data_IF_196495872256
#
_entry.id   IF_196495872256
#
_cell.length_a   1.000
_cell.length_b   1.000
_cell.length_c   1.000
_cell.angle_alpha   90.00
_cell.angle_beta   90.00
_cell.angle_gamma   90.00
#
_symmetry.space_group_name_H-M   'P 1'
#
loop_
_entity.id
_entity.type
_entity.pdbx_description
1 polymer ?
#
# COMPACT_ATOMS: atom_id res chain seq x y z
N UNK A 1 2.12 -6.60 -3.88
CA UNK A 1 2.20 -7.17 -2.81
C UNK A 1 1.27 -7.75 -2.39
N UNK A 2 0.42 -9.11 -2.75
CA UNK A 2 -0.44 -10.30 -2.45
C UNK A 2 -0.96 -10.23 -0.84
N UNK A 3 -2.01 -9.70 -0.34
CA UNK A 3 -2.45 -10.33 1.13
C UNK A 3 -2.45 -11.25 1.58
N UNK A 4 -1.89 -11.81 2.58
CA UNK A 4 -1.92 -13.23 2.66
C UNK A 4 -3.21 -13.18 3.97
N UNK A 5 -4.28 -14.21 3.98
CA UNK A 5 -5.25 -13.83 4.58
C UNK A 5 -4.85 -15.25 5.67
N UNK A 6 -4.18 -15.32 6.53
CA UNK A 6 -4.30 -16.14 7.73
C UNK A 6 -4.88 -16.73 8.76
N UNK A 7 -5.77 -15.86 9.24
CA UNK A 7 -7.15 -16.44 9.80
C UNK A 7 -8.17 -15.18 9.85
N UNK A 8 -9.34 -15.49 10.29
CA UNK A 8 -10.94 -14.31 10.15
C UNK A 8 -11.74 -14.79 11.17
N UNK A 9 -11.40 -13.64 12.24
CA UNK A 9 -12.33 -13.74 13.31
C UNK A 9 -13.46 -12.35 13.43
N UNK A 10 -13.48 -12.19 11.73
CA UNK A 10 -14.57 -11.18 11.46
C UNK A 10 -14.43 -10.59 10.06
N UNK A 11 -14.99 -9.69 9.32
CA UNK A 11 -14.74 -9.66 7.90
C UNK A 11 -13.44 -9.41 7.28
N UNK A 12 -13.09 -10.20 6.41
CA UNK A 12 -11.85 -10.58 5.63
C UNK A 12 -11.68 -9.24 4.60
N UNK A 13 -12.82 -8.28 4.09
CA UNK A 13 -12.58 -7.12 3.17
C UNK A 13 -11.52 -6.16 4.05
N UNK A 14 -12.42 -5.92 5.29
CA UNK A 14 -12.19 -4.65 6.02
C UNK A 14 -10.53 -4.95 6.42
N UNK A 15 -10.16 -6.11 6.89
CA UNK A 15 -9.09 -6.59 7.17
C UNK A 15 -8.05 -6.30 5.95
N UNK A 16 -8.30 -6.57 5.23
CA UNK A 16 -7.29 -6.83 4.16
C UNK A 16 -7.42 -5.22 3.97
N UNK A 17 -8.35 -4.78 3.30
CA UNK A 17 -8.37 -3.26 3.11
C UNK A 17 -7.06 -2.38 4.28
N UNK A 18 -7.49 -2.90 5.34
CA UNK A 18 -6.38 -2.27 6.43
C UNK A 18 -4.93 -2.55 6.40
N UNK A 19 -4.54 -3.78 6.01
CA UNK A 19 -3.08 -4.43 5.94
C UNK A 19 -2.61 -4.55 4.65
N UNK A 20 -3.61 -3.88 3.29
CA UNK A 20 -2.81 -3.16 1.80
C UNK A 20 -2.36 -1.86 2.27
N UNK A 21 -3.37 -0.91 2.76
CA UNK A 21 -3.02 0.83 3.51
C UNK A 21 -1.74 0.71 4.28
N UNK A 22 -1.81 0.33 5.18
CA UNK A 22 -0.55 -0.21 5.91
C UNK A 22 0.65 -0.42 5.26
N UNK A 23 0.69 -1.57 4.18
CA UNK A 23 1.11 -2.14 3.25
C UNK A 23 2.14 -0.95 2.54
N UNK A 24 1.27 -0.08 2.09
CA UNK A 24 1.65 1.17 1.27
C UNK A 24 2.27 1.79 2.38
N UNK A 25 1.70 2.37 3.25
CA UNK A 25 2.23 3.25 4.47
C UNK A 25 3.49 2.97 4.85
N UNK A 26 4.12 1.62 5.37
CA UNK A 26 5.18 1.03 5.74
C UNK A 26 6.05 1.02 4.70
N UNK A 27 5.53 0.39 2.95
CA UNK A 27 6.32 0.14 2.25
C UNK A 27 6.82 2.21 1.92
N UNK A 28 6.85 2.90 2.33
CA UNK A 28 6.97 4.05 1.79
C UNK A 28 8.09 4.40 1.52
N UNK A 29 9.27 3.66 1.90
CA UNK A 29 10.89 3.53 1.30
C UNK A 29 10.97 3.02 -0.03
N UNK A 30 10.45 3.94 -1.01
CA UNK A 30 11.06 3.63 -2.44
C UNK A 30 12.15 4.76 -2.31
N UNK A 31 13.43 3.73 -3.01
CA UNK A 31 14.88 3.78 -3.09
C UNK A 31 14.61 4.98 -3.81
N UNK A 32 15.13 6.41 -3.68
CA UNK A 32 15.70 6.93 -4.52
C UNK A 32 15.86 7.07 -5.85
N UNK A 33 15.37 7.28 -7.20
CA UNK A 33 16.48 6.67 -8.60
C UNK A 33 16.06 8.20 -9.58
N UNK A 34 17.36 8.58 -10.25
CA UNK A 34 17.64 9.42 -11.04
C UNK A 34 16.99 8.78 -12.21
N UNK A 35 16.60 9.10 -13.37
CA UNK A 35 16.50 8.89 -14.62
C UNK A 35 17.55 10.11 -15.45
N UNK A 36 18.75 10.00 -15.77
CA UNK A 36 19.69 10.12 -16.42
C UNK A 36 19.14 10.03 -17.84
N UNK A 37 18.42 10.88 -18.81
CA UNK A 37 18.26 11.13 -20.23
C UNK A 37 19.69 11.38 -20.89
N UNK A 38 20.23 10.67 -21.15
CA UNK A 38 21.27 10.81 -21.73
C UNK A 38 20.64 10.72 -23.56
N UNK A 39 21.89 12.15 -24.14
CA UNK A 39 20.95 12.00 -25.49
C UNK A 39 21.16 11.27 -26.71
N UNK A 40 21.38 10.09 -26.19
CA UNK A 40 21.06 8.67 -27.11
C UNK A 40 20.33 7.46 -26.76
N UNK A 41 19.18 7.76 -26.96
CA UNK A 41 18.05 6.34 -27.16
C UNK A 41 17.78 5.45 -25.87
N UNK A 42 18.84 5.91 -24.79
CA UNK A 42 18.70 4.72 -23.83
C UNK A 42 18.89 5.34 -22.26
N UNK A 43 17.54 5.28 -21.69
CA UNK A 43 17.64 5.76 -20.54
C UNK A 43 18.33 5.19 -19.49
N UNK A 44 19.51 5.90 -18.62
CA UNK A 44 20.11 5.26 -17.52
C UNK A 44 19.73 5.12 -15.99
N UNK A 45 19.70 4.52 -15.45
CA UNK A 45 19.33 4.45 -14.13
C UNK A 45 20.33 4.51 -12.92
N UNK A 46 19.95 5.69 -12.14
CA UNK A 46 20.97 5.47 -10.91
C UNK A 46 20.26 5.98 -9.84
N UNK A 47 20.53 4.61 -9.19
CA UNK A 47 20.43 4.17 -7.77
C UNK A 47 21.09 5.52 -6.44
N UNK A 48 20.14 6.04 -5.61
CA UNK A 48 21.18 6.43 -4.65
C UNK A 48 21.37 5.57 -3.44
N UNK A 49 22.37 5.71 -3.30
CA UNK A 49 23.61 4.80 -2.03
C UNK A 49 22.64 4.74 -0.58
N UNK A 50 21.95 6.25 -0.93
CA UNK A 50 22.18 6.37 0.68
C UNK A 50 20.94 5.98 1.25
N UNK A 51 20.90 4.92 2.39
CA UNK A 51 19.46 4.28 2.64
C UNK A 51 18.26 5.38 2.82
N UNK A 52 18.99 5.92 3.31
CA UNK A 52 17.89 7.54 4.03
C UNK A 52 17.39 7.85 3.25
N UNK A 53 17.67 8.48 1.91
CA UNK A 53 17.18 8.82 0.18
C UNK A 53 16.25 8.01 -0.05
N UNK A 54 14.82 8.30 0.32
CA UNK A 54 13.84 7.52 0.57
C UNK A 54 12.37 8.52 -0.19
N UNK A 55 11.74 8.42 -1.24
CA UNK A 55 10.63 8.96 -1.65
C UNK A 55 9.38 8.45 -0.27
N UNK A 56 8.61 9.37 -0.06
CA UNK A 56 7.39 8.86 0.89
C UNK A 56 6.23 9.94 -0.26
N UNK A 57 5.52 8.30 -0.50
CA UNK A 57 4.41 8.42 -1.09
C UNK A 57 3.05 8.91 -0.45
N UNK A 58 2.12 9.66 -1.26
CA UNK A 58 0.82 10.15 -0.54
C UNK A 58 -0.11 9.21 -0.54
N UNK A 59 -0.59 8.86 0.99
CA UNK A 59 -1.52 7.76 1.56
C UNK A 59 -2.59 9.01 2.01
N UNK A 60 -2.81 9.99 1.88
CA UNK A 60 -3.74 10.41 2.97
C UNK A 60 -5.18 10.09 1.93
N UNK A 61 -5.59 10.09 0.85
CA UNK A 61 -6.61 10.15 0.41
C UNK A 61 -6.53 8.19 -0.40
N UNK A 62 -5.85 7.26 0.39
CA UNK A 62 -6.13 5.90 0.04
C UNK A 62 -7.39 5.47 0.90
N UNK A 63 -8.67 5.21 0.08
CA UNK A 63 -9.53 4.46 0.36
C UNK A 63 -9.65 3.34 1.45
N UNK A 64 -10.49 3.02 2.36
CA UNK A 64 -10.24 2.06 3.15
C UNK A 64 -11.93 0.97 2.85
N UNK A 65 -11.88 -0.43 2.82
CA UNK A 65 -13.54 -0.80 3.10
C UNK A 65 -13.62 -0.91 4.49
N UNK A 66 -15.47 -0.69 4.33
CA UNK A 66 -15.96 -0.80 5.88
C UNK A 66 -17.29 -1.36 5.44
N UNK A 67 -17.55 -2.57 6.04
CA UNK A 67 -18.73 -3.24 5.89
C UNK A 67 -19.48 -2.94 7.21
N UNK A 68 -20.64 -2.91 6.93
CA UNK A 68 -22.07 -2.42 7.77
C UNK A 68 -22.99 -3.79 7.50
N UNK A 69 -22.96 -4.50 8.66
CA UNK A 69 -23.92 -5.86 8.52
C UNK A 69 -25.74 -5.22 9.69
N UNK A 70 -26.78 -5.36 9.02
CA UNK A 70 -27.62 -5.09 9.68
C UNK A 70 -28.34 -6.11 10.20
N UNK A 71 -28.45 -6.42 11.45
CA UNK A 71 -29.08 -7.51 12.20
C UNK A 71 -30.05 -7.12 12.86
N UNK A 72 -31.30 -8.02 11.82
CA UNK A 72 -32.48 -8.34 12.61
C UNK A 72 -33.02 -9.09 13.31
N UNK A 73 -33.22 -8.70 14.35
CA UNK A 73 -34.05 -10.04 15.95
C UNK A 73 -35.37 -10.13 14.94
N UNK A 74 -35.63 -11.36 14.81
CA UNK A 74 -37.15 -11.59 14.28
C UNK A 74 -37.54 -11.65 16.57
N UNK A 75 -38.63 -11.12 16.72
CA UNK A 75 -39.31 -11.57 17.47
C UNK A 75 -39.64 -13.18 17.77
N UNK A 76 -39.58 -14.04 18.55
CA UNK A 76 -40.73 -15.27 18.27
C UNK A 76 -41.01 -15.00 19.88
#
# INVERSE_FOLDING_TARGET
>A
MLGHILECGGNPYDAVSLAEKSALFLQHKFLYYKIATMDGYQPDVELSDDPYDTKILNTENIPCVLTLMKVCRLKL
#
